data_IF_579137254862
#
_entry.id   IF_579137254862
#
_cell.length_a   1.000
_cell.length_b   1.000
_cell.length_c   1.000
_cell.angle_alpha   90.00
_cell.angle_beta   90.00
_cell.angle_gamma   90.00
#
_symmetry.space_group_name_H-M   'P 1'
#
loop_
_entity.id
_entity.type
_entity.pdbx_description
1 polymer ?
#
# COMPACT_ATOMS: atom_id res chain seq x y z
N UNK A 1 -2.00 22.83 -3.76
CA UNK A 1 -2.91 21.76 -3.90
C UNK A 1 -1.44 20.74 -4.06
N UNK A 2 -1.55 19.04 -4.02
CA UNK A 2 -0.45 18.38 -4.39
C UNK A 2 -0.62 18.23 -6.22
N UNK A 3 0.75 17.94 -6.76
CA UNK A 3 0.92 17.46 -7.90
C UNK A 3 -0.26 16.02 -8.19
N UNK A 4 -0.45 16.33 -9.68
CA UNK A 4 -1.17 15.12 -10.12
C UNK A 4 -1.15 13.63 -9.99
N UNK A 5 0.26 13.41 -10.09
CA UNK A 5 0.92 12.50 -9.98
C UNK A 5 0.83 11.57 -8.69
N UNK A 6 1.17 12.94 -7.47
CA UNK A 6 0.85 12.41 -5.94
C UNK A 6 -0.96 11.88 -5.62
N UNK A 7 -1.76 12.74 -6.28
CA UNK A 7 -3.41 12.51 -6.28
C UNK A 7 -3.23 11.37 -6.80
N UNK A 8 -2.61 10.77 -7.93
CA UNK A 8 -2.97 9.62 -8.56
C UNK A 8 -2.44 8.32 -7.79
N UNK A 9 -1.28 8.63 -7.17
CA UNK A 9 -0.47 7.81 -6.43
C UNK A 9 -1.25 7.22 -5.03
N UNK A 10 -1.38 8.29 -4.13
CA UNK A 10 -2.22 8.44 -2.92
C UNK A 10 -3.78 7.62 -3.04
N UNK A 11 -4.43 7.98 -4.66
CA UNK A 11 -5.82 7.02 -5.38
C UNK A 11 -5.31 5.94 -5.23
N UNK A 12 -4.26 5.42 -5.43
CA UNK A 12 -3.68 3.65 -5.89
C UNK A 12 -4.01 2.81 -4.35
N UNK A 13 -4.30 3.96 -3.34
CA UNK A 13 -4.78 3.60 -1.87
C UNK A 13 -3.80 1.97 -1.34
N UNK A 14 -2.62 2.29 -1.93
CA UNK A 14 -1.30 0.86 -1.70
C UNK A 14 -1.16 0.87 -0.11
N UNK A 15 -1.04 -0.34 0.39
CA UNK A 15 -1.01 -0.78 1.89
C UNK A 15 0.49 -0.56 2.01
N UNK A 16 1.13 0.07 3.43
CA UNK A 16 2.34 0.00 3.51
C UNK A 16 2.92 -0.86 4.67
N UNK A 17 3.63 -2.25 4.15
CA UNK A 17 3.31 -3.22 5.19
C UNK A 17 3.57 -2.64 6.95
N UNK A 18 5.29 -1.64 6.86
CA UNK A 18 5.20 -1.03 8.25
C UNK A 18 3.99 -0.10 9.10
N UNK A 19 3.77 0.56 8.19
CA UNK A 19 3.19 1.42 8.46
C UNK A 19 1.18 1.15 8.47
N UNK A 20 0.47 2.36 8.67
CA UNK A 20 -0.46 3.00 8.12
C UNK A 20 -0.45 3.75 7.68
N UNK A 21 -1.62 3.61 6.58
CA UNK A 21 -1.77 5.01 5.88
C UNK A 21 -3.61 5.82 6.07
N UNK A 22 -3.54 6.51 6.67
CA UNK A 22 -4.24 7.79 7.13
C UNK A 22 -4.70 8.38 6.29
N UNK A 23 -5.76 8.84 5.50
CA UNK A 23 -6.83 9.19 5.01
C UNK A 23 -7.61 10.67 5.82
N UNK A 24 -7.03 11.82 5.70
CA UNK A 24 -7.92 12.57 5.52
C UNK A 24 -8.64 13.69 5.33
N UNK A 25 -10.13 13.65 4.85
CA UNK A 25 -11.05 14.60 3.65
C UNK A 25 -12.22 14.94 4.12
N UNK A 26 -12.55 15.86 3.69
CA UNK A 26 -13.21 17.16 3.77
C UNK A 26 -14.18 17.21 2.06
N UNK A 27 -15.26 16.01 1.97
CA UNK A 27 -15.97 15.95 0.71
C UNK A 27 -16.78 16.87 0.56
N UNK A 28 -17.41 17.93 1.53
CA UNK A 28 -18.20 18.76 1.37
C UNK A 28 -18.44 20.21 0.83
N UNK A 29 -19.37 20.78 0.32
CA UNK A 29 -19.46 22.11 -0.32
C UNK A 29 -19.28 23.03 0.89
N UNK A 30 -20.24 22.34 1.70
CA UNK A 30 -20.53 23.35 3.07
C UNK A 30 -19.57 24.03 3.73
N UNK A 31 -19.05 25.29 3.81
CA UNK A 31 -18.19 25.94 4.23
C UNK A 31 -17.47 26.11 3.33
N UNK A 32 -17.06 25.98 2.17
CA UNK A 32 -16.04 26.13 0.85
C UNK A 32 -15.04 26.79 0.87
N UNK A 33 -15.44 28.71 1.64
CA UNK A 33 -14.56 29.40 2.15
C UNK A 33 -13.88 29.75 3.06
N UNK A 34 -13.97 28.76 3.97
CA UNK A 34 -13.29 28.02 5.11
C UNK A 34 -12.41 27.03 5.58
N UNK A 35 -11.13 27.61 5.65
CA UNK A 35 -9.77 26.48 5.76
C UNK A 35 -9.73 26.18 7.19
N UNK A 36 -9.95 24.84 7.23
CA UNK A 36 -9.65 24.53 8.75
C UNK A 36 -8.29 23.94 9.01
N UNK A 37 -7.53 24.15 10.10
CA UNK A 37 -6.30 23.56 10.74
C UNK A 37 -6.38 22.20 11.30
N UNK A 38 -5.78 21.33 10.78
CA UNK A 38 -5.19 20.30 11.41
C UNK A 38 -4.13 19.69 11.83
N UNK A 39 -4.16 18.99 13.14
CA UNK A 39 -2.84 19.20 13.77
C UNK A 39 -3.19 17.21 13.87
N UNK A 40 -2.04 16.87 13.75
CA UNK A 40 -1.64 14.97 14.30
C UNK A 40 -0.65 14.81 15.42
N UNK A 41 -1.41 13.84 16.95
CA UNK A 41 -0.21 14.22 17.54
C UNK A 41 0.24 15.36 17.94
N UNK A 42 -0.79 16.71 18.11
CA UNK A 42 -0.39 18.11 18.24
C UNK A 42 0.61 18.48 17.51
N UNK A 43 0.82 17.94 16.17
CA UNK A 43 1.96 18.82 15.05
C UNK A 43 1.10 18.98 14.24
N UNK A 44 0.97 20.70 14.06
CA UNK A 44 0.15 21.23 12.72
C UNK A 44 0.53 20.44 11.53
N UNK A 45 -0.10 19.94 10.45
CA UNK A 45 -0.20 19.10 9.89
C UNK A 45 -0.70 20.05 8.49
N UNK A 46 -1.24 20.65 8.47
CA UNK A 46 -1.99 21.38 7.28
C UNK A 46 -3.07 22.16 7.57
N UNK A 47 -3.68 22.47 5.86
CA UNK A 47 -5.03 22.56 6.28
C UNK A 47 -6.11 22.33 5.30
N UNK A 48 -7.37 21.91 5.44
CA UNK A 48 -8.06 21.05 4.50
C UNK A 48 -9.16 22.35 4.16
N UNK A 49 -9.46 22.30 2.82
CA UNK A 49 -10.70 23.13 2.18
C UNK A 49 -12.15 22.19 1.81
N UNK A 50 -12.89 22.88 1.05
CA UNK A 50 -14.01 21.38 0.12
C UNK A 50 -13.10 21.26 -0.88
N UNK A 51 -13.67 19.53 -0.43
CA UNK A 51 -13.28 18.82 -2.15
C UNK A 51 -11.98 18.18 -1.79
N UNK A 52 -11.39 18.64 -0.70
CA UNK A 52 -9.91 18.12 -0.51
C UNK A 52 -9.80 16.99 0.56
N UNK A 53 -8.59 16.14 0.40
CA UNK A 53 -8.22 15.46 1.15
C UNK A 53 -6.44 15.50 1.61
N UNK A 54 -6.36 14.98 2.68
CA UNK A 54 -4.48 14.95 3.23
C UNK A 54 -4.19 13.47 3.41
N UNK A 55 -2.74 12.76 3.03
CA UNK A 55 -2.02 11.22 3.48
C UNK A 55 -1.52 11.21 4.53
N UNK A 56 -1.41 11.07 5.21
CA UNK A 56 -0.15 10.62 5.99
C UNK A 56 -0.28 9.17 6.72
N UNK A 57 1.21 9.41 6.53
CA UNK A 57 2.13 7.43 6.69
C UNK A 57 1.87 7.68 8.54
N UNK A 58 1.49 6.77 9.04
CA UNK A 58 1.48 6.19 10.78
C UNK A 58 1.90 5.29 10.95
N UNK A 59 3.42 5.14 12.51
CA UNK A 59 3.56 4.22 13.18
C UNK A 59 1.87 3.42 13.47
N UNK A 60 2.04 1.97 13.82
CA UNK A 60 1.24 1.41 14.76
C UNK A 60 0.85 1.67 15.86
N UNK A 61 -0.32 2.00 16.22
CA UNK A 61 0.07 2.49 17.75
C UNK A 61 -1.57 3.71 17.77
N UNK A 62 -1.54 4.34 18.82
CA UNK A 62 -2.79 5.36 19.22
C UNK A 62 -1.94 6.57 18.85
N UNK A 63 -2.66 7.20 17.95
CA UNK A 63 -2.84 8.68 17.77
C UNK A 63 -4.36 9.85 17.67
N UNK A 64 -3.98 10.43 17.81
CA UNK A 64 -4.85 11.74 17.93
C UNK A 64 -4.75 12.98 16.85
N UNK A 65 -6.13 12.90 15.67
CA UNK A 65 -6.06 14.21 15.04
C UNK A 65 -7.30 15.28 15.96
N UNK A 66 -6.80 16.45 15.57
CA UNK A 66 -7.53 17.52 15.89
C UNK A 66 -7.80 18.39 14.64
N UNK A 67 -8.98 18.80 14.95
CA UNK A 67 -9.81 19.76 13.90
C UNK A 67 -9.85 21.13 14.51
N UNK A 68 -8.85 21.90 14.16
CA UNK A 68 -8.99 23.14 14.70
C UNK A 68 -10.42 24.27 13.72
N UNK A 69 -11.03 24.63 14.92
CA UNK A 69 -12.16 25.67 14.42
C UNK A 69 -12.75 25.97 15.35
N UNK A 70 -13.74 26.93 15.47
CA UNK A 70 -14.76 27.77 16.63
C UNK A 70 -14.84 26.97 17.68
N UNK A 71 -14.94 25.39 17.22
CA UNK A 71 -14.98 25.00 18.54
C UNK A 71 -14.51 23.17 17.84
N UNK A 72 -12.68 23.24 18.75
CA UNK A 72 -12.00 22.16 18.37
C UNK A 72 -12.66 21.10 17.93
N UNK A 73 -12.15 20.10 17.38
CA UNK A 73 -12.64 18.68 17.09
C UNK A 73 -11.55 18.00 17.41
N UNK A 74 -11.82 16.71 18.28
CA UNK A 74 -10.50 15.64 18.64
C UNK A 74 -11.53 14.05 18.58
N UNK A 75 -9.89 14.03 18.14
CA UNK A 75 -10.65 12.01 17.49
C UNK A 75 -9.32 11.35 18.03
N UNK A 76 -9.53 10.70 18.81
CA UNK A 76 -8.37 9.76 19.55
C UNK A 76 -8.66 8.43 18.25
N UNK A 77 -7.87 7.85 17.66
CA UNK A 77 -7.83 6.13 17.31
C UNK A 77 -6.49 5.67 17.17
N UNK A 78 -6.76 3.82 17.19
CA UNK A 78 -5.95 2.92 16.96
C UNK A 78 -5.39 2.66 15.21
N UNK A 79 -4.21 2.22 14.89
CA UNK A 79 -3.84 2.24 13.43
C UNK A 79 -3.09 1.00 13.55
N UNK A 80 -3.14 0.12 12.46
CA UNK A 80 -2.64 -1.35 12.89
C UNK A 80 -1.38 -0.94 11.25
N UNK A 81 -0.28 -1.26 11.35
CA UNK A 81 0.32 -2.17 9.97
C UNK A 81 -0.05 -2.19 8.92
N UNK A 82 0.03 -2.05 8.11
CA UNK A 82 -0.22 -2.63 6.64
C UNK A 82 -1.84 -2.02 6.10
N UNK A 83 -2.40 -1.25 7.18
CA UNK A 83 -4.18 -0.58 6.70
C UNK A 83 -4.01 0.42 6.42
N UNK A 84 -5.02 0.89 5.62
CA UNK A 84 -5.82 2.44 5.49
C UNK A 84 -6.83 2.81 6.21
N UNK A 85 -6.61 3.55 6.97
CA UNK A 85 -7.69 4.11 7.75
C UNK A 85 -8.57 5.52 7.16
N UNK A 86 -9.74 5.94 7.15
CA UNK A 86 -9.78 7.49 7.03
C UNK A 86 -11.10 8.07 7.55
N UNK A 87 -10.47 9.12 7.87
CA UNK A 87 -11.29 10.20 8.77
C UNK A 87 -12.10 11.30 7.93
N UNK A 88 -13.36 11.28 8.13
CA UNK A 88 -13.84 12.42 7.55
C UNK A 88 -13.98 13.65 8.48
N UNK A 89 -13.65 14.71 7.90
CA UNK A 89 -13.95 15.94 8.65
C UNK A 89 -15.14 17.05 8.01
N UNK A 90 -16.26 16.51 8.91
CA UNK A 90 -17.56 17.32 8.51
C UNK A 90 -17.80 18.17 8.99
N UNK A 91 -18.19 19.67 8.22
CA UNK A 91 -18.61 21.03 8.68
C UNK A 91 -20.13 21.22 9.12
N UNK A 92 -20.15 21.35 10.35
CA UNK A 92 -21.38 20.89 10.78
C UNK A 92 -21.57 23.02 11.31
N UNK A 93 -23.35 23.03 10.94
CA UNK A 93 -23.87 24.53 11.31
C UNK A 93 -23.89 24.69 12.83
N UNK A 94 -23.12 25.53 13.54
CA UNK A 94 -23.10 25.92 14.93
C UNK A 94 -23.43 27.10 15.33
N UNK A 95 -24.11 27.53 16.43
CA UNK A 95 -25.01 28.66 16.63
C UNK A 95 -23.58 29.68 17.22
N UNK A 96 -22.31 29.99 16.82
CA UNK A 96 -21.37 30.88 16.99
C UNK A 96 -20.66 30.99 15.71
N UNK A 97 -20.90 29.58 14.63
CA UNK A 97 -19.84 29.53 13.47
C UNK A 97 -19.79 28.05 13.20
N UNK A 98 -18.82 27.94 12.09
CA UNK A 98 -18.56 26.62 12.01
C UNK A 98 -17.54 25.19 12.94
N UNK A 99 -18.68 24.72 12.56
CA UNK A 99 -18.04 23.66 14.01
C UNK A 99 -17.61 22.34 13.11
N UNK A 100 -16.38 21.73 13.43
CA UNK A 100 -15.84 20.46 12.81
C UNK A 100 -16.14 19.56 13.61
N UNK A 101 -16.69 18.19 13.16
CA UNK A 101 -17.05 17.05 13.46
C UNK A 101 -15.81 15.81 12.60
N UNK A 102 -14.97 15.34 13.78
CA UNK A 102 -14.04 14.49 13.11
C UNK A 102 -14.50 12.48 13.11
N UNK A 103 -14.83 11.90 12.11
CA UNK A 103 -14.99 10.68 12.35
C UNK A 103 -14.44 9.75 11.74
N UNK A 104 -13.80 8.96 12.32
CA UNK A 104 -13.51 7.38 11.42
C UNK A 104 -14.51 6.80 10.86
N UNK A 105 -14.26 6.46 9.59
CA UNK A 105 -15.61 5.93 8.30
C UNK A 105 -14.53 4.63 7.86
N UNK A 106 -15.52 3.62 7.75
CA UNK A 106 -15.48 2.24 6.67
C UNK A 106 -14.54 2.78 5.61
N UNK A 107 -13.47 1.83 5.26
CA UNK A 107 -13.04 2.12 3.89
C UNK A 107 -13.47 2.41 2.40
N UNK A 108 -15.13 1.52 2.24
CA UNK A 108 -15.91 1.56 1.05
C UNK A 108 -16.19 3.11 1.07
N UNK A 109 -16.47 3.75 2.14
CA UNK A 109 -17.04 5.10 2.42
C UNK A 109 -15.94 6.18 1.58
N UNK A 110 -15.07 5.73 2.58
CA UNK A 110 -13.66 6.60 3.06
C UNK A 110 -13.07 6.52 1.38
N UNK A 111 -12.90 5.74 0.71
CA UNK A 111 -12.63 5.84 -0.82
C UNK A 111 -12.92 6.42 -1.51
N UNK A 112 -14.35 6.03 -1.91
CA UNK A 112 -15.30 6.65 -2.80
C UNK A 112 -15.08 8.15 -2.46
N UNK A 113 -15.03 8.82 -1.16
CA UNK A 113 -15.19 10.02 -0.97
C UNK A 113 -13.74 10.99 -1.20
N UNK A 114 -12.30 9.91 -1.03
CA UNK A 114 -11.36 10.81 -1.56
C UNK A 114 -10.75 10.46 -2.88
N UNK A 115 -11.56 9.91 -3.79
CA UNK A 115 -11.62 9.46 -5.13
C UNK A 115 -12.00 10.80 -5.87
N UNK A 116 -13.23 11.86 -5.01
CA UNK A 116 -14.20 12.36 -5.54
C UNK A 116 -13.07 14.28 -4.91
N UNK A 117 -12.05 13.66 -4.11
CA UNK A 117 -11.09 15.01 -3.30
C UNK A 117 -10.26 15.26 -4.18
N UNK A 118 -9.41 16.10 -3.93
CA UNK A 118 -7.97 16.69 -4.11
C UNK A 118 -7.02 17.11 -2.97
N UNK A 119 -6.08 16.42 -3.46
CA UNK A 119 -4.57 16.37 -2.80
C UNK A 119 -4.11 17.35 -1.99
N UNK A 120 -4.30 17.69 -1.04
CA UNK A 120 -3.52 19.15 -0.73
C UNK A 120 -1.89 18.31 -0.24
N UNK A 121 -1.11 19.35 -0.34
CA UNK A 121 0.26 19.59 0.09
C UNK A 121 0.70 19.75 1.83
N UNK A 122 0.76 18.93 2.32
CA UNK A 122 0.91 19.36 3.46
C UNK A 122 2.17 19.80 3.85
N UNK A 123 2.28 20.56 5.04
CA UNK A 123 3.34 21.69 5.21
C UNK A 123 3.36 21.09 7.16
N UNK A 124 4.95 21.21 7.42
CA UNK A 124 5.22 21.01 8.52
C UNK A 124 5.02 19.43 9.56
N UNK A 125 4.72 18.36 8.50
CA UNK A 125 4.88 17.06 8.31
C UNK A 125 6.21 16.74 8.76
N UNK A 126 6.74 15.64 9.73
CA UNK A 126 7.78 15.43 10.15
C UNK A 126 7.94 14.24 8.88
N UNK A 127 9.35 13.76 8.27
CA UNK A 127 9.60 13.64 7.10
C UNK A 127 9.60 11.80 7.19
N UNK A 128 9.01 11.08 8.30
CA UNK A 128 9.02 9.81 8.54
C UNK A 128 7.04 9.37 8.62
N UNK A 129 6.66 10.60 8.45
CA UNK A 129 4.81 10.84 8.35
C UNK A 129 4.71 11.22 7.00
N UNK A 130 5.46 11.84 6.12
CA UNK A 130 5.29 11.68 4.94
C UNK A 130 5.12 10.83 3.93
N UNK A 131 4.09 10.81 3.17
CA UNK A 131 4.14 10.13 2.21
C UNK A 131 5.10 9.31 1.57
N UNK A 132 5.80 8.40 1.15
CA UNK A 132 7.19 7.68 0.95
C UNK A 132 7.03 8.36 -0.55
N UNK A 133 8.08 8.45 -1.22
CA UNK A 133 8.41 8.55 -2.88
C UNK A 133 8.07 7.34 -3.05
N UNK A 134 7.25 7.27 -4.51
CA UNK A 134 7.13 6.64 -5.28
C UNK A 134 8.32 5.45 -5.77
N UNK A 135 9.75 6.02 -5.01
CA UNK A 135 10.71 4.97 -5.57
C UNK A 135 10.67 4.33 -3.91
N UNK A 136 10.63 4.68 -3.03
CA UNK A 136 10.50 4.28 -1.51
C UNK A 136 9.48 3.12 -1.72
N UNK A 137 8.30 2.96 -2.40
CA UNK A 137 7.44 2.07 -2.25
C UNK A 137 7.81 0.96 -3.22
N UNK A 138 8.48 1.34 -3.86
CA UNK A 138 8.57 0.05 -5.17
C UNK A 138 9.76 -1.02 -4.44
N UNK A 139 10.75 -0.34 -3.35
CA UNK A 139 11.50 -1.09 -2.61
C UNK A 139 10.71 -1.68 -1.61
N UNK A 140 9.45 -1.04 -1.23
CA UNK A 140 8.68 -1.31 -0.02
C UNK A 140 7.97 -3.05 -0.63
N UNK A 141 7.35 -2.61 -1.63
CA UNK A 141 6.64 -3.92 -2.74
C UNK A 141 7.12 -4.47 -3.53
N UNK A 142 8.53 -4.51 -3.55
CA UNK A 142 8.91 -6.14 -3.49
C UNK A 142 8.76 -6.95 -2.83
N UNK A 143 7.28 -7.42 -3.03
CA UNK A 143 7.31 -8.79 -2.51
C UNK A 143 8.66 -9.66 -2.28
N UNK A 144 9.07 -9.82 -1.62
CA UNK A 144 10.76 -11.04 -1.39
C UNK A 144 10.24 -11.60 -2.18
N UNK A 145 10.45 -11.88 -3.32
CA UNK A 145 10.92 -13.25 -3.95
C UNK A 145 11.52 -13.75 -3.27
N UNK A 146 11.18 -14.96 -2.40
CA UNK A 146 11.66 -16.03 -1.14
C UNK A 146 12.76 -16.44 -2.69
N UNK A 147 13.89 -16.34 -2.54
CA UNK A 147 14.79 -17.16 -3.18
C UNK A 147 14.60 -18.41 -2.45
N UNK A 148 14.16 -19.39 -2.46
CA UNK A 148 13.77 -20.72 -1.96
C UNK A 148 15.12 -21.08 -2.36
N UNK A 149 16.16 -21.84 -1.58
CA UNK A 149 17.31 -22.23 -1.27
C UNK A 149 17.33 -23.36 -3.11
N UNK A 150 18.31 -23.46 -3.73
CA UNK A 150 18.43 -24.49 -4.42
C UNK A 150 18.04 -25.63 -3.70
N UNK A 151 16.91 -26.65 -4.19
CA UNK A 151 17.15 -28.01 -3.50
C UNK A 151 17.46 -29.33 -4.66
N UNK A 152 18.39 -29.52 -5.13
CA UNK A 152 17.83 -30.62 -6.32
C UNK A 152 16.95 -31.61 -5.47
N UNK A 153 16.34 -32.35 -6.72
CA UNK A 153 15.38 -33.02 -6.23
C UNK A 153 15.89 -34.45 -7.54
N UNK A 154 14.90 -35.40 -7.00
CA UNK A 154 15.37 -36.68 -7.65
C UNK A 154 15.38 -36.97 -9.52
N UNK A 155 14.73 -35.62 -9.96
CA UNK A 155 14.25 -35.15 -11.26
C UNK A 155 15.35 -34.37 -11.84
N UNK A 156 16.23 -34.09 -10.97
CA UNK A 156 16.44 -32.76 -11.44
C UNK A 156 17.60 -32.41 -12.79
N UNK A 157 18.33 -33.70 -13.10
CA UNK A 157 19.03 -34.10 -14.57
C UNK A 157 18.05 -33.91 -15.47
N UNK A 158 16.90 -34.94 -15.54
CA UNK A 158 15.75 -34.85 -16.82
C UNK A 158 15.23 -33.84 -16.74
N UNK A 159 14.79 -32.82 -15.83
CA UNK A 159 14.15 -31.72 -15.73
C UNK A 159 15.34 -30.52 -17.02
N UNK A 160 16.55 -30.24 -16.02
CA UNK A 160 17.56 -30.07 -17.18
C UNK A 160 17.55 -30.25 -18.41
N UNK A 161 17.48 -31.04 -18.23
CA UNK A 161 17.62 -31.95 -20.49
C UNK A 161 16.48 -31.17 -20.94
N UNK A 162 14.98 -31.75 -20.29
CA UNK A 162 14.05 -31.25 -20.63
C UNK A 162 13.95 -29.59 -21.40
N UNK A 163 14.42 -28.93 -20.38
CA UNK A 163 14.35 -27.40 -20.64
C UNK A 163 15.46 -26.65 -21.08
N UNK A 164 16.22 -27.37 -21.34
CA UNK A 164 17.43 -27.52 -22.88
C UNK A 164 16.51 -28.14 -24.36
N UNK A 165 15.39 -28.76 -24.18
CA UNK A 165 15.11 -29.13 -25.75
C UNK A 165 14.19 -28.03 -25.73
N UNK A 166 13.32 -27.41 -24.77
CA UNK A 166 12.76 -25.95 -24.93
C UNK A 166 13.32 -24.98 -24.90
N UNK A 167 14.24 -24.74 -25.53
CA UNK A 167 15.13 -24.22 -25.73
C UNK A 167 15.90 -22.64 -24.08
N UNK A 168 15.35 -23.40 -23.11
CA UNK A 168 15.72 -22.87 -21.63
C UNK A 168 17.10 -23.62 -21.23
N UNK A 169 17.95 -22.58 -21.25
CA UNK A 169 19.81 -22.62 -20.71
C UNK A 169 19.73 -21.75 -19.58
N UNK A 170 19.96 -22.20 -18.16
CA UNK A 170 20.35 -21.47 -17.36
C UNK A 170 21.75 -21.94 -16.56
N UNK A 171 22.57 -21.12 -16.15
CA UNK A 171 23.84 -21.14 -15.27
C UNK A 171 23.45 -22.02 -14.07
N UNK A 172 21.92 -22.06 -13.32
CA UNK A 172 21.67 -22.77 -12.20
C UNK A 172 20.84 -24.09 -12.55
N UNK A 173 20.96 -24.92 -12.28
CA UNK A 173 20.12 -26.28 -12.48
C UNK A 173 18.90 -26.35 -12.44
N UNK A 174 17.89 -27.70 -12.60
CA UNK A 174 16.60 -27.43 -11.84
C UNK A 174 16.28 -27.73 -10.76
N UNK A 175 15.66 -26.79 -9.81
CA UNK A 175 15.36 -26.28 -8.60
C UNK A 175 13.90 -26.79 -8.16
N UNK A 176 14.41 -27.83 -7.44
CA UNK A 176 12.86 -28.24 -6.49
C UNK A 176 11.93 -27.10 -5.84
N UNK A 177 10.91 -27.15 -5.62
CA UNK A 177 9.66 -26.04 -5.45
C UNK A 177 9.11 -26.97 -4.64
N UNK A 178 9.02 -27.95 -4.58
CA UNK A 178 8.18 -29.07 -3.40
C UNK A 178 8.59 -29.77 -2.70
N UNK A 179 8.24 -30.40 -1.30
CA UNK A 179 9.30 -31.49 -1.23
C UNK A 179 9.67 -32.64 -1.87
N UNK A 180 10.36 -33.54 -1.82
CA UNK A 180 10.72 -34.57 -2.04
C UNK A 180 9.48 -35.13 -2.04
N UNK A 181 8.92 -36.37 -3.41
CA UNK A 181 7.60 -36.69 -2.86
C UNK A 181 7.03 -37.50 -4.38
N UNK A 182 6.12 -38.11 -4.22
CA UNK A 182 5.16 -38.74 -5.96
C UNK A 182 5.07 -37.80 -6.97
N UNK A 183 4.91 -36.17 -6.34
CA UNK A 183 5.03 -34.92 -7.88
C UNK A 183 5.81 -34.18 -7.03
N UNK A 184 6.81 -34.02 -7.80
CA UNK A 184 7.88 -33.28 -7.62
C UNK A 184 7.33 -31.44 -8.59
N UNK A 185 7.64 -30.48 -8.50
CA UNK A 185 7.37 -29.27 -9.48
C UNK A 185 9.33 -28.91 -9.38
N UNK A 186 9.48 -28.42 -10.53
CA UNK A 186 10.74 -27.86 -10.05
C UNK A 186 10.86 -26.49 -11.61
N UNK A 187 11.76 -25.77 -11.07
CA UNK A 187 12.23 -24.56 -11.47
C UNK A 187 13.76 -24.38 -12.18
N UNK A 188 13.66 -23.68 -13.69
CA UNK A 188 14.95 -23.52 -13.94
C UNK A 188 15.04 -22.19 -14.56
N UNK A 189 16.16 -21.51 -13.79
CA UNK A 189 16.44 -19.92 -14.56
C UNK A 189 16.80 -19.80 -15.96
N UNK A 190 15.99 -19.57 -16.44
CA UNK A 190 16.51 -19.57 -18.13
C UNK A 190 18.05 -17.98 -18.06
N UNK A 191 18.81 -18.21 -18.95
CA UNK A 191 19.66 -16.90 -19.17
C UNK A 191 19.13 -15.94 -20.19
N UNK A 192 18.17 -16.28 -21.01
CA UNK A 192 17.23 -15.54 -21.81
C UNK A 192 15.67 -16.16 -21.80
N UNK A 193 15.07 -15.02 -20.68
CA UNK A 193 13.66 -15.33 -20.79
C UNK A 193 12.76 -15.85 -19.68
N UNK A 194 11.96 -15.84 -19.51
CA UNK A 194 11.04 -16.64 -18.67
C UNK A 194 11.76 -18.01 -18.05
N UNK A 195 11.42 -17.88 -16.61
CA UNK A 195 11.39 -19.42 -15.81
C UNK A 195 11.01 -20.40 -16.30
N UNK A 196 11.74 -21.88 -16.87
CA UNK A 196 10.82 -23.03 -17.04
C UNK A 196 10.14 -23.50 -16.08
N UNK A 197 8.98 -23.93 -16.37
CA UNK A 197 8.74 -24.81 -15.29
C UNK A 197 8.51 -26.51 -15.86
N UNK A 198 8.49 -27.50 -14.62
CA UNK A 198 8.04 -28.72 -15.18
C UNK A 198 7.61 -29.61 -13.55
N UNK A 199 6.45 -30.16 -14.01
CA UNK A 199 6.00 -31.28 -13.06
C UNK A 199 6.55 -32.87 -13.07
N UNK A 200 7.32 -33.61 -12.49
CA UNK A 200 7.27 -34.91 -12.27
C UNK A 200 6.54 -35.39 -11.58
N UNK A 201 5.66 -36.39 -11.83
CA UNK A 201 5.47 -37.10 -11.29
C UNK A 201 5.56 -38.81 -11.80
N UNK A 202 5.95 -39.45 -10.92
CA UNK A 202 6.19 -40.48 -10.98
C UNK A 202 7.56 -40.83 -12.20
N UNK A 203 8.36 -39.90 -11.68
CA UNK A 203 9.82 -39.58 -12.67
C UNK A 203 9.46 -39.46 -14.49
N UNK A 204 8.23 -39.24 -14.50
CA UNK A 204 7.64 -39.01 -15.95
C UNK A 204 7.73 -37.23 -15.58
N UNK A 205 8.78 -36.32 -16.28
CA UNK A 205 8.37 -34.65 -16.44
C UNK A 205 8.02 -34.62 -17.14
N UNK A 206 6.56 -33.46 -17.44
CA UNK A 206 6.51 -32.60 -18.31
C UNK A 206 6.29 -30.79 -18.08
N UNK A 207 6.35 -30.37 -18.98
CA UNK A 207 7.00 -28.95 -19.12
C UNK A 207 5.85 -28.43 -18.43
N UNK A 208 5.26 -27.67 -17.36
CA UNK A 208 4.54 -26.98 -17.30
C UNK A 208 4.32 -25.36 -18.21
N UNK A 209 2.94 -25.40 -18.97
CA UNK A 209 2.86 -24.14 -19.35
C UNK A 209 1.91 -23.13 -18.41
#
# INVERSE_FOLDING_TARGET
MASFDKDAQAKAFNHQKLKAQLYIYRDESFGAMSKMSLELDGIAIGETAAHTYAVVSLKPGSHTLTSKSSDDSRLVFSVKAGQNYYIQQEVKLGWLGGRSKLQLVDEVTGKAAVEKSKLIQLSGLPADMAMPSESEQSAANQEEVERIAFRAGVSSATVEKLAKQNSCVGEHGAGLLTPPGPVEVYRVSCDQGAPFMARCELRQCKAMR
#
